data_IF_918893240213
#
_entry.id   IF_918893240213
#
_cell.length_a   1.000
_cell.length_b   1.000
_cell.length_c   1.000
_cell.angle_alpha   90.00
_cell.angle_beta   90.00
_cell.angle_gamma   90.00
#
_symmetry.space_group_name_H-M   'P 1'
#
loop_
_entity.id
_entity.type
_entity.pdbx_description
1 polymer ?
#
# COMPACT_ATOMS: atom_id res chain seq x y z
N UNK A 1 -5.75 10.54 43.92
CA UNK A 1 -5.09 9.79 42.79
C UNK A 1 -5.18 10.72 41.55
N UNK A 2 -4.12 11.07 40.67
CA UNK A 2 -3.83 11.67 39.46
C UNK A 2 -5.22 11.81 38.48
N UNK A 3 -6.13 12.74 38.27
CA UNK A 3 -7.61 12.70 37.78
C UNK A 3 -6.90 12.57 35.79
N UNK A 4 -7.88 11.44 35.44
CA UNK A 4 -7.67 11.28 34.30
C UNK A 4 -9.12 11.57 33.58
N UNK A 5 -8.83 12.48 32.49
CA UNK A 5 -9.92 12.32 31.55
C UNK A 5 -9.70 11.55 30.22
N UNK A 6 -10.92 10.75 30.08
CA UNK A 6 -10.94 9.27 28.96
C UNK A 6 -11.69 10.09 27.97
N UNK A 7 -11.04 9.68 26.54
CA UNK A 7 -11.54 10.53 25.66
C UNK A 7 -11.86 9.27 24.69
N UNK A 8 -13.16 9.33 24.29
CA UNK A 8 -13.32 8.09 22.73
C UNK A 8 -13.58 9.23 21.78
N UNK A 9 -13.17 8.62 20.70
CA UNK A 9 -13.25 9.04 19.13
C UNK A 9 -14.03 7.48 18.08
N UNK A 10 -15.11 8.05 17.65
CA UNK A 10 -15.25 7.49 16.88
C UNK A 10 -15.00 8.50 15.16
N UNK A 11 -14.67 7.39 14.12
CA UNK A 11 -13.95 8.42 12.72
C UNK A 11 -15.06 8.09 11.79
N UNK A 12 -15.47 8.49 11.42
CA UNK A 12 -16.13 8.06 9.46
C UNK A 12 -15.52 9.55 8.71
N UNK A 13 -15.90 9.27 7.39
CA UNK A 13 -14.76 10.08 6.19
C UNK A 13 -15.34 11.35 6.67
N UNK A 14 -16.25 12.18 7.22
CA UNK A 14 -16.89 13.51 7.26
C UNK A 14 -16.37 13.86 8.51
N UNK A 15 -17.18 13.44 9.71
CA UNK A 15 -16.86 13.89 11.22
C UNK A 15 -16.54 12.87 12.12
N UNK A 16 -15.63 13.46 12.92
CA UNK A 16 -15.23 12.42 14.28
C UNK A 16 -16.32 12.59 15.69
N UNK A 17 -16.94 11.65 15.90
CA UNK A 17 -17.78 11.49 16.95
C UNK A 17 -17.10 11.94 18.38
N UNK A 18 -17.21 12.33 19.39
CA UNK A 18 -16.41 12.55 20.59
C UNK A 18 -17.31 12.27 21.83
N UNK A 19 -16.72 11.81 22.45
CA UNK A 19 -17.04 11.10 24.29
C UNK A 19 -16.06 11.64 25.14
N UNK A 20 -16.25 12.28 25.92
CA UNK A 20 -15.15 12.56 26.91
C UNK A 20 -15.80 11.65 28.59
N UNK A 21 -14.84 10.77 29.18
CA UNK A 21 -15.79 10.11 30.17
C UNK A 21 -14.87 10.23 31.78
N UNK A 22 -15.00 10.52 32.82
CA UNK A 22 -14.47 10.47 33.92
C UNK A 22 -13.78 8.76 34.45
N UNK A 23 -12.90 8.21 35.56
CA UNK A 23 -12.69 7.23 35.36
C UNK A 23 -13.93 6.44 36.38
N UNK A 24 -14.73 6.77 36.58
CA UNK A 24 -16.29 6.37 37.22
C UNK A 24 -17.04 5.70 35.89
N UNK A 25 -16.84 6.36 34.37
CA UNK A 25 -17.56 5.89 33.56
C UNK A 25 -18.43 7.15 33.47
N UNK A 26 -18.51 8.16 34.01
CA UNK A 26 -19.63 9.28 33.93
C UNK A 26 -19.07 10.33 32.64
N UNK A 27 -19.89 10.31 32.13
CA UNK A 27 -19.93 11.49 30.86
C UNK A 27 -19.80 12.66 31.22
N UNK A 28 -18.65 13.63 30.77
CA UNK A 28 -18.29 14.40 30.96
C UNK A 28 -18.82 15.53 29.85
N UNK A 29 -18.53 15.60 28.59
CA UNK A 29 -19.06 16.00 27.49
C UNK A 29 -19.29 15.64 26.15
N UNK A 30 -19.65 15.76 25.12
CA UNK A 30 -19.63 15.19 23.78
C UNK A 30 -19.73 16.50 23.08
N UNK A 31 -18.83 16.21 21.60
CA UNK A 31 -19.21 16.83 20.38
C UNK A 31 -18.88 15.98 19.50
N UNK A 32 -19.25 16.80 18.09
CA UNK A 32 -18.96 16.25 16.80
C UNK A 32 -18.39 17.24 15.97
N UNK A 33 -17.13 16.96 15.45
CA UNK A 33 -16.37 18.00 14.47
C UNK A 33 -16.20 17.27 13.37
N UNK A 34 -16.23 18.35 12.08
CA UNK A 34 -16.00 17.80 10.86
C UNK A 34 -14.54 16.80 10.60
N UNK A 35 -14.15 16.22 9.86
CA UNK A 35 -13.04 15.27 9.65
C UNK A 35 -12.14 16.08 8.66
N UNK A 36 -11.64 17.09 9.32
CA UNK A 36 -10.83 18.52 8.28
C UNK A 36 -9.78 19.14 9.63
N UNK A 37 -9.17 20.28 8.45
CA UNK A 37 -8.33 21.13 9.63
C UNK A 37 -9.14 21.71 10.80
N UNK A 38 -10.63 22.21 10.58
CA UNK A 38 -11.05 23.62 11.13
C UNK A 38 -11.81 22.43 12.01
N UNK A 39 -12.16 21.42 11.91
CA UNK A 39 -12.15 20.38 13.01
C UNK A 39 -11.59 19.52 14.10
N UNK A 40 -10.60 19.86 13.33
CA UNK A 40 -9.06 19.66 14.09
C UNK A 40 -8.50 20.46 15.55
N UNK A 41 -8.59 21.76 14.91
CA UNK A 41 -8.49 22.69 15.87
C UNK A 41 -10.05 23.38 16.50
N UNK A 42 -11.04 23.08 16.26
CA UNK A 42 -12.03 23.14 16.75
C UNK A 42 -11.84 21.87 18.44
N UNK A 43 -11.71 20.72 17.91
CA UNK A 43 -11.53 19.55 18.91
C UNK A 43 -10.11 19.97 19.64
N UNK A 44 -8.89 20.79 19.24
CA UNK A 44 -8.14 20.61 20.05
C UNK A 44 -8.28 21.99 21.39
N UNK A 45 -9.22 22.91 20.99
CA UNK A 45 -10.32 23.64 21.43
C UNK A 45 -11.20 23.21 22.37
N UNK A 46 -11.95 22.37 22.06
CA UNK A 46 -12.68 21.70 22.83
C UNK A 46 -11.94 20.67 24.04
N UNK A 47 -11.07 20.16 23.80
CA UNK A 47 -10.04 19.36 24.44
C UNK A 47 -9.49 19.90 25.76
N UNK A 48 -9.07 20.88 25.32
CA UNK A 48 -8.49 21.69 26.82
C UNK A 48 -9.27 22.82 27.54
N UNK A 49 -10.58 22.45 26.55
CA UNK A 49 -11.97 23.07 27.98
C UNK A 49 -11.90 22.15 28.96
N UNK A 50 -12.22 21.13 28.33
CA UNK A 50 -12.95 19.68 28.88
C UNK A 50 -11.48 19.26 29.94
N UNK A 51 -9.93 18.99 29.29
CA UNK A 51 -9.01 18.38 30.13
C UNK A 51 -8.68 19.71 31.60
N UNK A 52 -9.41 20.74 31.30
CA UNK A 52 -8.81 21.28 32.57
C UNK A 52 -8.83 21.35 33.71
N UNK A 53 -9.98 20.52 34.38
CA UNK A 53 -9.96 20.24 35.65
C UNK A 53 -9.11 18.66 35.59
N UNK A 54 -8.37 18.16 35.22
CA UNK A 54 -7.75 16.95 34.80
C UNK A 54 -6.40 16.94 35.20
N UNK A 55 -5.73 16.26 35.75
CA UNK A 55 -4.14 16.20 35.58
C UNK A 55 -3.48 15.22 34.74
N UNK A 56 -4.43 14.30 33.75
CA UNK A 56 -3.67 13.70 32.48
C UNK A 56 -5.14 13.41 31.44
N UNK A 57 -4.58 13.71 30.15
CA UNK A 57 -5.28 13.50 29.02
C UNK A 57 -4.99 11.51 28.40
N UNK A 58 -6.50 10.97 27.79
CA UNK A 58 -5.99 9.81 27.18
C UNK A 58 -6.99 9.94 26.28
N UNK A 59 -6.67 9.55 25.30
CA UNK A 59 -7.32 9.71 23.81
C UNK A 59 -7.25 8.76 22.67
N UNK A 60 -8.15 8.31 22.56
CA UNK A 60 -8.08 6.59 21.82
C UNK A 60 -8.99 7.16 20.89
N UNK A 61 -8.64 6.35 19.60
CA UNK A 61 -9.41 6.19 18.30
C UNK A 61 -9.44 4.57 17.83
N UNK A 62 -10.82 4.29 17.35
CA UNK A 62 -10.41 3.04 16.95
C UNK A 62 -10.06 3.01 15.67
N UNK A 63 -9.07 2.12 15.03
CA UNK A 63 -8.16 2.09 13.83
C UNK A 63 -9.37 1.98 12.45
N UNK A 64 -9.92 2.63 11.96
CA UNK A 64 -11.25 2.10 11.45
C UNK A 64 -11.10 2.80 9.58
N UNK A 65 -10.39 2.00 8.92
CA UNK A 65 -9.77 2.79 7.18
C UNK A 65 -8.52 3.44 7.80
N UNK A 66 -8.54 4.55 7.11
CA UNK A 66 -7.66 5.64 7.31
C UNK A 66 -8.12 7.04 7.88
N UNK A 67 -9.17 7.01 7.98
CA UNK A 67 -9.98 8.16 8.45
C UNK A 67 -9.35 8.64 9.90
N UNK A 68 -9.01 8.34 10.91
CA UNK A 68 -8.42 8.24 11.69
C UNK A 68 -7.00 9.21 12.00
N UNK A 69 -6.05 8.34 11.02
CA UNK A 69 -4.85 8.83 10.87
C UNK A 69 -3.95 10.35 10.87
N UNK A 70 -4.86 11.09 10.09
CA UNK A 70 -4.61 12.58 10.15
C UNK A 70 -4.90 13.39 11.41
N UNK A 71 -6.16 12.98 12.06
CA UNK A 71 -6.51 13.27 13.21
C UNK A 71 -5.55 13.16 14.12
N UNK A 72 -4.81 11.72 14.80
CA UNK A 72 -4.31 11.28 15.04
C UNK A 72 -3.11 11.74 15.41
N UNK A 73 -2.56 12.11 14.28
CA UNK A 73 -1.12 13.08 13.89
C UNK A 73 -1.12 14.29 14.48
N UNK A 74 -1.99 14.93 13.88
CA UNK A 74 -2.59 16.36 14.15
C UNK A 74 -2.00 16.36 15.62
N UNK A 75 -2.89 15.90 16.74
CA UNK A 75 -3.46 15.91 17.95
C UNK A 75 -2.16 15.47 19.00
N UNK A 76 -1.21 14.59 18.32
CA UNK A 76 0.06 14.44 18.84
C UNK A 76 0.59 15.09 18.55
N UNK A 77 0.65 16.20 17.79
CA UNK A 77 1.45 17.12 17.24
C UNK A 77 1.52 18.75 18.05
N UNK A 78 0.47 18.59 18.70
CA UNK A 78 -0.95 19.57 18.90
C UNK A 78 0.10 20.05 20.55
N UNK A 79 1.23 21.18 20.79
CA UNK A 79 1.99 21.40 22.52
C UNK A 79 0.76 21.94 23.00
N UNK A 80 -0.14 22.46 22.83
CA UNK A 80 -1.43 23.04 23.40
C UNK A 80 -1.81 22.17 24.00
N UNK A 81 -1.90 20.54 23.84
CA UNK A 81 -2.17 19.31 24.44
C UNK A 81 -0.96 19.07 25.70
N UNK A 82 0.17 19.49 25.81
CA UNK A 82 0.83 19.08 26.66
C UNK A 82 1.32 19.10 28.00
N UNK A 83 0.01 20.08 28.40
CA UNK A 83 0.34 20.04 29.71
C UNK A 83 -0.55 19.27 30.51
N UNK A 84 -1.72 18.47 29.36
CA UNK A 84 -1.97 17.06 30.11
C UNK A 84 -1.22 15.95 30.10
N UNK A 85 0.03 15.47 29.42
CA UNK A 85 0.98 14.61 28.91
C UNK A 85 0.21 13.54 28.58
N UNK A 86 -0.32 13.83 27.03
CA UNK A 86 -1.81 13.11 26.75
C UNK A 86 -0.52 11.72 26.36
N UNK A 87 -1.53 10.68 26.76
CA UNK A 87 -1.40 9.26 26.04
C UNK A 87 -2.57 8.65 24.94
N UNK A 88 -2.27 9.17 23.73
CA UNK A 88 -2.79 8.12 22.73
C UNK A 88 -2.64 6.80 22.28
N UNK A 89 -4.37 6.60 22.04
CA UNK A 89 -4.26 4.91 21.77
C UNK A 89 -5.20 4.57 20.15
N UNK A 90 -4.63 4.28 19.76
CA UNK A 90 -5.08 3.61 18.03
C UNK A 90 -5.38 2.29 18.58
N UNK A 91 -6.74 1.96 18.72
CA UNK A 91 -7.30 0.32 19.22
C UNK A 91 -7.67 -0.32 17.62
N UNK A 92 -7.18 -1.74 17.90
CA UNK A 92 -8.03 -2.11 16.77
C UNK A 92 -9.43 -2.70 16.85
N UNK A 93 -10.16 -2.44 15.44
CA UNK A 93 -11.58 -2.36 15.48
C UNK A 93 -12.09 -4.02 16.93
N UNK A 94 -11.27 -5.12 16.48
CA UNK A 94 -11.77 -6.23 16.87
C UNK A 94 -11.68 -5.97 18.62
N UNK A 95 -10.56 -5.25 19.17
CA UNK A 95 -10.78 -5.36 20.52
C UNK A 95 -12.18 -4.34 20.90
N UNK A 96 -12.18 -3.32 20.38
CA UNK A 96 -13.49 -2.77 20.82
C UNK A 96 -14.72 -3.53 20.78
N UNK A 97 -14.81 -4.46 19.51
CA UNK A 97 -16.26 -4.87 19.04
C UNK A 97 -16.53 -6.38 20.36
N UNK A 98 -15.09 -6.88 20.51
CA UNK A 98 -15.32 -7.83 21.38
C UNK A 98 -15.58 -7.07 22.71
N UNK A 99 -15.28 -6.04 23.22
CA UNK A 99 -15.33 -4.85 24.72
C UNK A 99 -16.73 -4.71 24.46
N UNK A 100 -17.40 -4.36 23.12
CA UNK A 100 -18.87 -4.20 22.82
C UNK A 100 -19.92 -4.82 23.36
N UNK A 101 -19.11 -5.97 23.21
CA UNK A 101 -20.17 -7.37 23.48
C UNK A 101 -20.64 -7.76 24.70
N UNK A 102 -19.89 -6.72 25.64
CA UNK A 102 -20.00 -6.87 26.87
C UNK A 102 -21.07 -6.48 27.33
N UNK A 103 -22.16 -5.57 27.02
CA UNK A 103 -22.66 -4.46 26.79
C UNK A 103 -24.19 -5.37 26.16
N UNK A 104 -25.12 -5.66 27.63
CA UNK A 104 -26.48 -6.36 26.88
C UNK A 104 -27.57 -5.52 25.79
N UNK A 105 -27.82 -4.40 26.42
CA UNK A 105 -28.54 -3.53 25.70
C UNK A 105 -27.65 -2.46 24.96
N UNK A 106 -26.72 -2.73 24.57
CA UNK A 106 -25.91 -1.85 23.09
C UNK A 106 -26.82 -1.10 22.06
N UNK A 107 -27.21 -0.14 21.78
CA UNK A 107 -27.64 0.34 20.02
C UNK A 107 -26.44 0.73 19.57
N UNK A 108 -26.52 0.42 18.14
CA UNK A 108 -25.00 0.78 17.00
C UNK A 108 -25.16 2.07 16.37
N UNK A 109 -24.46 2.95 17.20
CA UNK A 109 -24.58 4.42 16.81
C UNK A 109 -23.06 5.26 17.01
N UNK A 110 -23.17 5.82 16.36
CA UNK A 110 -21.76 6.72 16.41
C UNK A 110 -21.04 7.66 18.00
N UNK A 111 -22.25 7.75 18.48
CA UNK A 111 -22.18 8.25 19.92
C UNK A 111 -22.03 6.88 20.96
N UNK A 112 -22.73 6.00 20.98
CA UNK A 112 -22.49 4.96 21.74
C UNK A 112 -20.72 4.28 21.06
N UNK A 113 -20.47 4.21 20.16
CA UNK A 113 -19.07 3.96 19.82
C UNK A 113 -18.12 4.49 19.93
N UNK A 114 -18.21 5.87 20.34
CA UNK A 114 -17.41 6.72 20.71
C UNK A 114 -17.42 6.86 22.29
N UNK A 115 -18.58 6.34 22.69
CA UNK A 115 -18.76 6.29 24.35
C UNK A 115 -17.84 5.05 24.69
N UNK A 116 -17.77 3.52 23.71
CA UNK A 116 -17.28 2.54 23.76
C UNK A 116 -15.94 3.01 23.69
N UNK A 117 -14.90 3.39 23.00
CA UNK A 117 -13.50 3.65 23.37
C UNK A 117 -13.35 4.15 23.78
N UNK A 118 -14.14 4.93 24.66
CA UNK A 118 -13.37 6.07 25.61
C UNK A 118 -13.22 4.95 27.37
N UNK A 119 -14.96 4.24 26.94
CA UNK A 119 -14.48 3.25 27.88
C UNK A 119 -13.50 1.96 28.01
N UNK A 120 -13.20 1.14 26.97
CA UNK A 120 -12.57 0.60 26.77
C UNK A 120 -10.97 1.51 27.16
N UNK A 121 -10.28 2.15 26.86
CA UNK A 121 -9.60 3.11 27.55
C UNK A 121 -9.33 2.77 28.80
N UNK A 122 -10.85 3.60 30.00
CA UNK A 122 -10.63 3.77 31.02
C UNK A 122 -10.61 2.50 31.64
N UNK A 123 -10.75 1.02 30.62
CA UNK A 123 -10.39 0.23 31.63
C UNK A 123 -9.29 -0.66 31.12
N UNK A 124 -8.30 0.03 30.90
CA UNK A 124 -7.19 -0.07 29.70
C UNK A 124 -6.96 -1.21 29.60
N UNK A 125 -5.22 -1.91 30.35
CA UNK A 125 -4.75 -3.34 29.57
C UNK A 125 -5.32 -3.17 27.51
N UNK A 126 -4.76 -1.79 27.47
CA UNK A 126 -4.98 -1.30 25.40
C UNK A 126 -2.93 -0.71 25.56
N UNK A 127 -2.25 -1.32 24.66
CA UNK A 127 -1.23 -0.61 24.19
C UNK A 127 -1.67 1.15 24.10
N UNK A 128 -0.51 1.83 24.46
CA UNK A 128 -0.60 3.09 23.69
C UNK A 128 0.08 2.97 22.24
N UNK A 129 -0.92 3.64 21.43
CA UNK A 129 0.16 4.05 20.08
C UNK A 129 0.92 5.69 20.37
N UNK A 130 2.07 5.16 19.93
CA UNK A 130 3.59 5.90 19.77
C UNK A 130 3.32 6.79 18.54
N UNK A 131 2.87 8.21 18.28
CA UNK A 131 3.08 8.84 16.49
C UNK A 131 4.46 8.46 16.17
N UNK A 132 4.37 7.66 15.00
CA UNK A 132 5.68 7.08 14.46
C UNK A 132 6.77 8.46 13.88
N UNK A 133 7.86 8.46 14.16
CA UNK A 133 8.58 9.63 13.76
C UNK A 133 8.56 10.34 12.17
N UNK A 134 8.15 11.06 11.67
CA UNK A 134 7.61 11.34 10.15
C UNK A 134 8.43 10.94 9.14
N UNK A 135 9.82 10.90 9.56
CA UNK A 135 10.77 10.32 8.28
C UNK A 135 10.31 8.51 8.50
N UNK A 136 9.85 7.97 9.26
CA UNK A 136 9.58 6.49 8.94
C UNK A 136 8.48 6.24 8.33
N UNK A 137 7.48 7.19 8.59
CA UNK A 137 5.84 7.38 8.40
C UNK A 137 6.07 7.61 6.89
N UNK A 138 6.57 8.56 6.15
CA UNK A 138 6.80 8.74 4.96
C UNK A 138 7.62 7.51 4.15
N UNK A 139 8.44 6.86 4.90
CA UNK A 139 9.12 6.19 4.42
C UNK A 139 8.03 4.46 4.27
N UNK A 140 7.03 4.61 4.94
CA UNK A 140 6.08 3.53 4.99
C UNK A 140 5.34 3.58 4.00
N UNK A 141 4.47 4.60 3.45
CA UNK A 141 3.64 5.05 2.42
C UNK A 141 4.60 4.96 0.99
N UNK A 142 5.31 5.24 0.91
CA UNK A 142 6.22 4.96 -0.34
C UNK A 142 7.00 3.19 -0.24
N UNK A 143 6.87 2.70 0.82
CA UNK A 143 7.42 1.42 0.73
C UNK A 143 6.43 0.35 0.24
N UNK A 144 5.31 0.83 0.92
CA UNK A 144 3.42 -0.07 1.30
C UNK A 144 3.29 0.36 -0.13
N UNK A 145 3.35 1.23 -1.06
CA UNK A 145 2.61 1.63 -2.20
C UNK A 145 3.52 1.16 -3.58
N UNK A 146 5.16 0.82 -3.23
CA UNK A 146 5.87 -0.28 -4.09
C UNK A 146 5.82 -1.44 -4.02
N UNK A 147 5.24 -1.95 -2.75
CA UNK A 147 4.86 -3.41 -2.63
C UNK A 147 3.40 -3.64 -3.44
N UNK A 148 2.42 -2.94 -3.33
CA UNK A 148 1.07 -2.81 -3.80
C UNK A 148 1.57 -2.62 -5.49
N UNK A 149 2.42 -1.58 -6.18
CA UNK A 149 2.43 -1.73 -7.18
C UNK A 149 3.24 -2.91 -7.97
N UNK A 150 4.29 -3.54 -7.02
CA UNK A 150 4.86 -4.43 -7.76
C UNK A 150 3.69 -6.16 -7.66
N UNK A 151 2.69 -6.18 -6.93
CA UNK A 151 1.59 -6.48 -6.96
C UNK A 151 0.69 -6.79 -7.89
N UNK A 152 0.43 -5.45 -8.60
CA UNK A 152 -0.50 -5.05 -9.38
C UNK A 152 0.30 -5.74 -10.55
N UNK A 153 2.02 -5.40 -10.94
CA UNK A 153 2.17 -6.21 -11.72
C UNK A 153 2.50 -7.69 -11.89
N UNK A 154 2.41 -8.32 -11.07
CA UNK A 154 2.12 -9.82 -11.03
C UNK A 154 0.99 -9.93 -11.56
N UNK A 155 -0.23 -9.06 -11.03
CA UNK A 155 -1.65 -9.68 -11.71
C UNK A 155 -1.60 -9.28 -12.91
N UNK A 156 -1.15 -8.54 -13.31
CA UNK A 156 -0.96 -8.31 -14.68
C UNK A 156 -0.35 -8.78 -15.74
N UNK A 157 0.83 -9.54 -15.25
CA UNK A 157 1.83 -10.38 -15.68
C UNK A 157 1.03 -11.41 -16.09
N UNK A 158 -0.08 -11.92 -15.05
CA UNK A 158 -0.73 -13.35 -15.43
C UNK A 158 -1.99 -12.94 -16.46
N UNK A 159 -2.93 -11.83 -16.58
CA UNK A 159 -3.66 -11.86 -16.97
C UNK A 159 -3.10 -11.68 -18.62
N UNK A 160 -2.08 -11.24 -18.71
CA UNK A 160 -1.17 -11.28 -19.82
C UNK A 160 -1.11 -12.54 -20.53
N UNK A 161 -0.27 -13.43 -19.30
CA UNK A 161 0.22 -14.85 -20.38
C UNK A 161 -1.51 -15.75 -20.46
N UNK A 162 -2.45 -15.33 -20.13
CA UNK A 162 -3.80 -16.02 -20.94
C UNK A 162 -3.97 -15.60 -21.67
N UNK A 163 -3.71 -14.22 -22.52
CA UNK A 163 -3.80 -13.61 -23.45
C UNK A 163 -3.01 -14.40 -24.64
N UNK A 164 -1.96 -14.33 -24.02
CA UNK A 164 -0.35 -14.72 -24.90
C UNK A 164 -0.62 -16.14 -25.34
N UNK A 165 -1.12 -17.03 -24.37
CA UNK A 165 -1.26 -18.36 -24.70
C UNK A 165 -2.35 -18.67 -25.72
N UNK A 166 -3.63 -17.89 -25.82
CA UNK A 166 -4.87 -17.80 -26.32
C UNK A 166 -3.71 -17.72 -27.76
N UNK A 167 -3.30 -16.23 -28.25
CA UNK A 167 -2.85 -15.83 -29.04
C UNK A 167 -1.29 -16.75 -29.85
N UNK A 168 -0.30 -17.30 -28.81
CA UNK A 168 0.72 -17.34 -29.92
C UNK A 168 1.31 -18.83 -28.70
N UNK A 169 -0.01 -19.53 -28.35
CA UNK A 169 0.48 -20.98 -27.95
C UNK A 169 1.71 -20.84 -26.55
N UNK A 170 2.62 -21.40 -26.67
CA UNK A 170 4.02 -21.90 -26.16
C UNK A 170 4.74 -21.16 -25.93
N UNK A 171 4.57 -19.64 -26.49
CA UNK A 171 5.37 -18.70 -26.38
C UNK A 171 6.32 -18.32 -25.09
N UNK A 172 5.25 -18.68 -24.13
CA UNK A 172 6.57 -18.02 -22.55
C UNK A 172 6.62 -19.38 -21.90
N UNK A 173 6.30 -20.81 -22.55
CA UNK A 173 6.52 -21.84 -22.49
C UNK A 173 7.50 -22.76 -23.04
N UNK A 174 8.64 -21.91 -24.04
CA UNK A 174 9.40 -23.25 -24.61
C UNK A 174 10.27 -23.74 -23.77
N UNK A 175 10.91 -25.07 -24.23
CA UNK A 175 11.80 -25.28 -23.41
C UNK A 175 13.40 -25.02 -22.82
N UNK A 176 13.60 -24.01 -24.44
CA UNK A 176 14.76 -23.02 -24.45
C UNK A 176 14.38 -21.48 -24.67
N UNK A 177 14.38 -21.19 -23.40
CA UNK A 177 14.04 -19.73 -23.78
C UNK A 177 14.91 -18.34 -24.92
N UNK A 178 13.83 -18.05 -25.48
CA UNK A 178 14.39 -17.18 -26.67
C UNK A 178 14.44 -15.61 -26.27
N UNK A 179 13.91 -15.25 -25.18
CA UNK A 179 14.21 -14.10 -24.70
C UNK A 179 14.53 -14.49 -23.00
N UNK A 180 15.44 -13.29 -22.68
CA UNK A 180 15.91 -13.28 -21.05
C UNK A 180 14.16 -12.91 -20.15
N UNK A 181 13.33 -12.64 -20.77
CA UNK A 181 12.07 -12.41 -19.71
C UNK A 181 11.18 -12.11 -21.03
N UNK A 182 9.76 -12.61 -20.97
CA UNK A 182 8.61 -12.85 -21.79
C UNK A 182 8.20 -11.51 -21.80
N UNK A 183 8.15 -10.77 -20.46
CA UNK A 183 7.97 -9.25 -20.39
C UNK A 183 8.90 -8.37 -20.77
N UNK A 184 9.73 -8.72 -21.30
CA UNK A 184 11.00 -7.91 -21.58
C UNK A 184 11.05 -7.01 -22.56
N UNK A 185 11.75 -5.48 -23.13
CA UNK A 185 11.38 -4.42 -23.94
C UNK A 185 11.30 -5.44 -25.76
N UNK A 186 12.05 -6.41 -25.86
CA UNK A 186 12.20 -6.90 -27.12
C UNK A 186 11.11 -7.90 -27.37
N UNK A 187 10.53 -8.65 -26.04
CA UNK A 187 9.42 -9.72 -26.35
C UNK A 187 8.55 -8.45 -26.74
N UNK A 188 8.42 -7.65 -25.60
CA UNK A 188 6.78 -6.98 -25.69
C UNK A 188 6.60 -5.95 -27.25
N UNK A 189 7.67 -6.14 -28.07
CA UNK A 189 7.89 -5.58 -29.33
C UNK A 189 7.18 -6.00 -30.00
N UNK A 190 7.73 -7.34 -30.25
CA UNK A 190 7.39 -7.96 -31.32
C UNK A 190 5.77 -8.64 -30.96
N UNK A 191 5.44 -8.53 -29.49
CA UNK A 191 3.97 -9.21 -29.27
C UNK A 191 3.50 -7.87 -29.59
N UNK A 192 3.39 -6.78 -29.50
CA UNK A 192 2.58 -5.83 -29.97
C UNK A 192 2.22 -5.08 -31.55
N UNK A 193 4.11 -5.82 -32.02
CA UNK A 193 3.85 -5.52 -33.71
C UNK A 193 3.10 -6.69 -34.47
N UNK A 194 3.14 -7.45 -34.34
CA UNK A 194 2.82 -9.27 -35.33
C UNK A 194 1.88 -9.93 -34.19
N UNK A 195 0.84 -10.71 -34.94
CA UNK A 195 0.51 -11.43 -35.34
C UNK A 195 0.71 -12.95 -35.36
N UNK A 196 0.26 -14.21 -34.61
CA UNK A 196 1.09 -15.09 -35.29
C UNK A 196 0.89 -15.54 -36.85
N UNK A 197 0.13 -15.32 -37.42
CA UNK A 197 -0.35 -15.12 -38.88
C UNK A 197 0.16 -13.92 -39.65
N UNK A 198 0.45 -12.86 -39.25
CA UNK A 198 1.08 -11.74 -40.05
C UNK A 198 2.91 -12.42 -39.55
N UNK A 199 3.32 -13.17 -38.65
CA UNK A 199 4.89 -13.57 -38.31
C UNK A 199 5.09 -14.51 -39.15
N UNK A 200 4.33 -15.02 -39.07
CA UNK A 200 4.17 -16.60 -40.25
C UNK A 200 4.73 -16.20 -41.45
N UNK A 201 4.48 -14.99 -41.82
CA UNK A 201 4.22 -14.59 -43.27
C UNK A 201 5.85 -14.34 -43.83
N UNK A 202 6.23 -13.23 -42.70
CA UNK A 202 7.06 -12.64 -42.82
C UNK A 202 8.58 -13.53 -43.12
N UNK A 203 9.22 -12.63 -44.10
CA UNK A 203 10.42 -13.27 -44.54
C UNK A 203 11.55 -13.43 -43.35
N UNK A 204 12.16 -14.69 -43.01
CA UNK A 204 13.45 -14.83 -41.97
C UNK A 204 14.15 -13.93 -41.51
N UNK A 205 15.06 -13.36 -43.08
CA UNK A 205 16.10 -12.37 -42.87
C UNK A 205 15.17 -11.40 -42.51
N UNK A 206 14.11 -10.43 -42.80
CA UNK A 206 13.61 -9.50 -42.55
C UNK A 206 13.50 -9.54 -40.99
N UNK A 207 12.70 -10.49 -40.23
CA UNK A 207 12.39 -10.78 -39.13
C UNK A 207 13.58 -10.41 -38.33
N UNK A 208 14.83 -11.31 -38.38
CA UNK A 208 16.02 -11.18 -37.85
C UNK A 208 16.60 -9.85 -37.71
N UNK A 209 16.59 -9.49 -38.98
CA UNK A 209 17.01 -7.65 -38.63
C UNK A 209 15.69 -7.01 -38.27
N UNK A 210 14.56 -7.18 -37.89
CA UNK A 210 13.62 -6.41 -37.03
C UNK A 210 14.22 -6.93 -35.52
N UNK A 211 13.87 -8.15 -35.08
CA UNK A 211 14.35 -8.09 -33.65
C UNK A 211 15.92 -7.78 -33.32
N UNK A 212 17.14 -8.03 -34.34
CA UNK A 212 17.99 -7.33 -34.04
C UNK A 212 18.08 -5.87 -33.61
N UNK A 213 17.23 -5.25 -34.53
CA UNK A 213 16.98 -3.58 -34.35
C UNK A 213 15.68 -3.17 -32.89
N UNK A 214 15.08 -4.27 -32.58
CA UNK A 214 14.27 -4.02 -31.69
C UNK A 214 14.55 -4.44 -30.21
N UNK A 215 16.24 -5.17 -30.36
CA UNK A 215 17.11 -5.74 -29.33
C UNK A 215 18.21 -4.91 -29.29
N UNK A 216 18.21 -3.17 -29.90
CA UNK A 216 18.89 -2.59 -30.33
C UNK A 216 20.74 -3.30 -30.32
N UNK A 217 20.44 -4.32 -31.07
CA UNK A 217 21.77 -5.21 -31.46
C UNK A 217 22.50 -5.71 -30.18
N UNK A 218 21.40 -5.49 -29.23
CA UNK A 218 21.99 -6.41 -28.06
C UNK A 218 21.85 -7.97 -28.01
N UNK A 219 20.55 -8.53 -28.09
CA UNK A 219 20.22 -9.33 -28.79
C UNK A 219 21.27 -10.68 -28.75
N UNK A 220 21.67 -11.76 -28.40
CA UNK A 220 22.20 -13.00 -28.74
C UNK A 220 21.06 -13.55 -29.56
N UNK A 221 22.27 -13.82 -31.01
CA UNK A 221 21.38 -14.96 -32.20
C UNK A 221 20.10 -14.39 -32.63
N UNK A 222 19.83 -13.21 -33.09
CA UNK A 222 18.89 -12.12 -33.46
C UNK A 222 18.09 -13.24 -34.82
N UNK A 223 19.04 -14.32 -35.46
CA UNK A 223 18.02 -15.31 -36.44
C UNK A 223 18.07 -16.32 -35.73
N UNK A 224 18.28 -16.74 -34.79
CA UNK A 224 17.91 -17.98 -33.93
C UNK A 224 16.75 -18.01 -33.35
N UNK A 225 16.89 -16.34 -32.64
CA UNK A 225 15.35 -15.38 -32.30
C UNK A 225 14.12 -15.94 -32.92
N UNK A 226 14.58 -15.05 -34.06
CA UNK A 226 13.64 -15.29 -35.74
C UNK A 226 12.62 -16.69 -36.25
N UNK A 227 13.72 -17.85 -35.90
CA UNK A 227 13.44 -18.92 -36.12
C UNK A 227 12.80 -19.20 -35.02
N UNK A 228 12.43 -19.42 -34.11
CA UNK A 228 12.29 -19.59 -32.89
C UNK A 228 10.87 -19.00 -32.94
N UNK A 229 10.47 -17.65 -33.15
CA UNK A 229 9.57 -16.97 -33.05
C UNK A 229 8.46 -17.83 -34.71
N UNK A 230 9.02 -17.89 -35.52
CA UNK A 230 8.65 -18.00 -36.99
C UNK A 230 7.52 -19.49 -36.48
N UNK A 231 8.28 -20.70 -36.20
CA UNK A 231 7.97 -21.99 -35.51
C UNK A 231 6.87 -21.80 -34.91
N UNK A 232 6.67 -21.08 -33.47
CA UNK A 232 5.87 -20.88 -32.77
C UNK A 232 4.40 -20.16 -33.64
N UNK A 233 4.55 -19.19 -34.61
CA UNK A 233 4.14 -18.41 -35.04
C UNK A 233 3.20 -19.55 -35.91
N UNK A 234 3.70 -20.37 -36.43
CA UNK A 234 2.92 -21.93 -37.66
C UNK A 234 2.36 -23.03 -36.89
N UNK A 235 3.07 -23.15 -35.21
CA UNK A 235 1.86 -23.67 -34.18
C UNK A 235 0.80 -23.21 -33.16
N UNK A 236 0.64 -21.97 -33.52
CA UNK A 236 0.11 -21.16 -32.69
C UNK A 236 -1.32 -21.85 -33.54
N UNK A 237 -2.34 -21.93 -32.57
CA UNK A 237 -3.80 -22.34 -33.16
C UNK A 237 -4.53 -20.87 -34.16
N UNK A 238 -5.31 -21.16 -35.21
CA UNK A 238 -5.58 -20.47 -36.18
C UNK A 238 -6.84 -20.23 -35.23
N UNK A 239 -7.59 -18.96 -34.76
CA UNK A 239 -8.56 -18.73 -34.46
C UNK A 239 -9.33 -17.99 -35.43
N UNK A 240 -10.77 -17.65 -35.21
CA UNK A 240 -11.54 -16.41 -36.11
C UNK A 240 -10.86 -15.96 -35.80
N UNK A 241 -10.69 -14.80 -36.87
CA UNK A 241 -10.19 -13.27 -36.89
C UNK A 241 -10.74 -12.09 -35.71
N UNK A 242 -11.86 -12.27 -35.81
CA UNK A 242 -12.69 -11.08 -34.53
C UNK A 242 -12.30 -11.74 -33.01
N UNK A 243 -12.01 -12.90 -32.75
CA UNK A 243 -11.82 -13.29 -31.42
C UNK A 243 -10.22 -13.09 -31.70
N UNK A 244 -8.90 -13.57 -32.82
CA UNK A 244 -8.18 -13.09 -32.66
C UNK A 244 -7.79 -11.89 -32.60
N UNK A 245 -8.32 -11.28 -33.04
CA UNK A 245 -8.05 -9.25 -33.15
C UNK A 245 -8.16 -8.52 -31.42
N UNK A 246 -9.46 -9.33 -30.92
CA UNK A 246 -9.93 -8.76 -29.86
C UNK A 246 -8.63 -9.09 -28.83
N UNK A 247 -8.21 -10.23 -28.89
CA UNK A 247 -7.53 -11.40 -28.01
C UNK A 247 -6.31 -10.24 -27.79
N UNK A 248 -5.47 -10.22 -29.27
CA UNK A 248 -4.42 -9.12 -30.10
C UNK A 248 -4.50 -8.24 -29.27
N UNK A 249 -5.72 -7.20 -29.60
CA UNK A 249 -5.95 -6.19 -28.85
C UNK A 249 -5.81 -5.88 -27.12
N UNK A 250 -6.13 -6.98 -26.50
CA UNK A 250 -6.06 -7.30 -25.30
C UNK A 250 -4.90 -7.32 -24.49
N UNK A 251 -4.15 -8.54 -25.15
CA UNK A 251 -2.52 -8.32 -24.87
C UNK A 251 -2.17 -7.09 -24.90
N UNK A 252 -1.80 -6.59 -26.07
CA UNK A 252 -1.23 -5.31 -26.09
C UNK A 252 -1.69 -4.34 -24.94
N UNK A 253 -2.93 -3.93 -24.65
CA UNK A 253 -3.21 -3.35 -23.59
C UNK A 253 -2.53 -3.54 -22.13
N UNK A 254 -2.29 -4.73 -21.98
CA UNK A 254 -2.09 -5.53 -20.84
C UNK A 254 -0.36 -5.16 -20.85
N UNK A 255 0.33 -5.44 -21.94
CA UNK A 255 1.91 -5.06 -22.06
C UNK A 255 1.60 -3.71 -21.78
N UNK A 256 1.35 -2.95 -22.11
CA UNK A 256 0.90 -1.22 -21.93
C UNK A 256 1.17 -1.19 -20.29
N UNK A 257 0.40 -1.62 -19.64
CA UNK A 257 -0.10 -1.18 -18.61
C UNK A 257 1.24 -1.59 -17.23
N UNK A 258 1.62 -3.32 -18.01
CA UNK A 258 3.20 -3.66 -17.63
C UNK A 258 4.02 -2.61 -17.54
N UNK A 259 4.41 -2.38 -18.91
CA UNK A 259 5.26 -1.05 -19.04
C UNK A 259 5.07 -0.04 -17.94
N UNK A 260 3.52 0.88 -17.81
CA UNK A 260 3.81 1.29 -17.16
C UNK A 260 4.00 1.48 -15.78
N UNK A 261 3.32 0.37 -14.97
CA UNK A 261 3.67 -0.03 -13.61
C UNK A 261 4.99 -0.08 -13.47
N UNK A 262 5.56 -0.86 -14.47
CA UNK A 262 7.41 -1.20 -14.70
C UNK A 262 7.93 0.26 -13.97
N UNK A 263 7.51 1.18 -15.07
CA UNK A 263 8.51 2.75 -14.59
C UNK A 263 7.61 3.42 -13.50
N UNK A 264 6.57 3.37 -13.08
CA UNK A 264 6.53 3.48 -11.63
C UNK A 264 6.90 3.11 -10.46
N UNK A 265 7.41 1.36 -10.36
CA UNK A 265 7.81 1.04 -9.55
C UNK A 265 9.21 1.37 -9.61
N UNK A 266 10.21 2.02 -10.72
CA UNK A 266 11.32 2.15 -11.08
C UNK A 266 11.55 3.79 -10.18
N UNK A 267 10.34 5.05 -10.31
CA UNK A 267 10.62 5.90 -9.96
C UNK A 267 10.64 6.01 -8.52
N UNK A 268 9.43 4.90 -7.52
CA UNK A 268 9.35 4.60 -6.35
C UNK A 268 10.90 3.91 -5.41
N UNK A 269 11.55 3.09 -6.48
CA UNK A 269 12.50 2.84 -6.41
C UNK A 269 13.52 3.15 -5.91
N UNK A 270 13.88 4.55 -6.48
CA UNK A 270 14.64 6.05 -7.00
C UNK A 270 14.42 6.88 -5.50
N UNK A 271 12.98 7.06 -5.34
CA UNK A 271 12.44 8.18 -4.58
C UNK A 271 13.02 6.98 -3.00
N UNK A 272 12.26 5.79 -2.61
CA UNK A 272 12.91 5.04 -1.38
C UNK A 272 14.64 5.04 -1.29
N UNK A 273 15.19 4.87 -2.22
CA UNK A 273 16.69 4.54 -2.24
C UNK A 273 17.26 6.44 -1.37
N UNK A 274 16.75 7.49 -2.25
CA UNK A 274 16.92 8.65 -2.01
C UNK A 274 16.86 8.98 -0.51
N UNK A 275 15.25 8.46 -0.15
CA UNK A 275 14.90 8.91 1.35
C UNK A 275 15.46 8.32 2.41
N UNK A 276 15.58 6.95 2.12
CA UNK A 276 16.17 6.13 2.87
C UNK A 276 17.99 6.46 3.05
N UNK A 277 18.52 7.21 2.44
CA UNK A 277 19.78 8.24 2.87
C UNK A 277 20.11 8.75 4.31
N UNK A 278 18.88 9.20 4.62
CA UNK A 278 18.54 9.81 5.96
C UNK A 278 18.50 8.65 7.17
N UNK A 279 19.02 7.64 6.99
CA UNK A 279 18.99 6.68 7.51
C UNK A 279 20.11 5.73 8.10
N UNK A 280 20.62 6.06 8.95
CA UNK A 280 22.32 5.20 9.52
C UNK A 280 22.16 3.69 9.73
N UNK A 281 21.39 2.91 10.40
CA UNK A 281 20.93 1.74 10.31
C UNK A 281 19.94 1.28 9.68
N UNK A 282 20.62 0.98 8.66
CA UNK A 282 19.99 0.17 7.71
C UNK A 282 19.79 -1.31 6.77
N UNK A 283 20.38 -1.72 7.50
CA UNK A 283 20.57 -3.29 7.59
C UNK A 283 21.36 -3.75 6.02
N UNK A 284 21.69 -2.84 5.26
CA UNK A 284 22.23 -3.17 4.02
C UNK A 284 23.38 -3.88 3.64
N UNK A 285 24.17 -3.93 5.17
CA UNK A 285 25.39 -5.34 5.45
C UNK A 285 24.80 -6.53 5.22
N UNK A 286 23.70 -6.81 5.55
CA UNK A 286 22.71 -8.02 5.02
C UNK A 286 23.16 -8.59 3.96
N UNK A 287 23.87 -9.43 3.08
CA UNK A 287 23.82 -9.79 1.52
C UNK A 287 22.41 -9.92 0.89
N UNK A 288 22.09 -9.43 -0.09
CA UNK A 288 20.42 -9.42 -0.52
C UNK A 288 19.21 -8.40 -0.04
N UNK A 289 19.76 -7.60 0.89
CA UNK A 289 18.75 -6.36 1.30
C UNK A 289 19.83 -5.33 1.01
N UNK A 290 18.95 -5.13 -0.49
CA UNK A 290 19.26 -3.41 -0.70
C UNK A 290 18.46 -2.08 -0.28
N UNK A 291 18.67 -1.36 -0.59
CA UNK A 291 17.99 0.19 0.06
C UNK A 291 16.65 0.01 -0.04
N UNK A 292 15.88 -0.82 -1.23
CA UNK A 292 14.67 -0.78 -0.56
C UNK A 292 13.92 -1.57 0.20
N UNK A 293 14.24 -2.90 0.36
CA UNK A 293 14.07 -3.70 1.13
C UNK A 293 14.34 -3.37 2.80
N UNK A 294 15.59 -3.23 2.96
CA UNK A 294 16.17 -2.28 4.04
C UNK A 294 15.24 -0.90 4.56
N UNK A 295 14.93 -0.16 3.79
CA UNK A 295 13.99 0.65 3.76
C UNK A 295 12.71 0.03 3.85
N UNK A 296 12.14 -1.10 3.62
CA UNK A 296 10.44 -1.67 4.05
C UNK A 296 10.51 -1.95 5.50
N UNK A 297 11.72 -2.46 5.60
CA UNK A 297 12.02 -3.72 7.01
C UNK A 297 11.70 -2.27 8.39
N UNK A 298 12.50 -1.47 7.94
CA UNK A 298 13.18 0.12 8.67
C UNK A 298 11.40 1.09 8.93
N UNK A 299 11.00 1.10 7.58
CA UNK A 299 9.86 1.65 7.68
C UNK A 299 8.69 1.21 8.64
N UNK A 300 8.46 -0.27 8.65
CA UNK A 300 7.51 -0.76 9.29
C UNK A 300 7.95 -1.05 11.33
N UNK A 301 9.10 -1.71 10.91
CA UNK A 301 9.92 -1.72 12.62
C UNK A 301 9.78 -0.62 13.42
N UNK A 302 9.85 0.65 12.83
CA UNK A 302 10.67 1.80 13.43
C UNK A 302 12.13 2.22 14.06
N UNK A 303 12.16 2.88 14.66
CA UNK A 303 13.54 3.38 15.58
C UNK A 303 13.21 2.33 16.36
N UNK A 304 14.86 1.65 16.64
CA UNK A 304 15.33 0.71 17.98
C UNK A 304 15.11 0.78 19.34
N UNK A 305 14.85 2.30 19.35
CA UNK A 305 14.55 2.56 20.64
C UNK A 305 13.00 2.37 21.34
N UNK A 306 12.30 2.05 20.38
CA UNK A 306 10.84 1.89 20.84
C UNK A 306 10.96 -0.02 21.75
N UNK A 307 12.32 -0.45 21.25
CA UNK A 307 12.35 -2.30 22.29
C UNK A 307 12.69 -1.38 23.38
N UNK A 308 12.39 -2.37 24.61
CA UNK A 308 12.93 -2.41 25.59
C UNK A 308 13.87 -3.45 26.47
N UNK A 309 13.93 -4.31 25.83
CA UNK A 309 14.69 -5.43 26.12
C UNK A 309 15.56 -6.01 24.23
N UNK A 310 16.27 -6.78 24.52
CA UNK A 310 17.05 -7.43 23.12
C UNK A 310 15.72 -8.46 23.10
#
# INVERSE_FOLDING_TARGET
>A
METVLYVGIDTSLGNHVVCAMEADGRIVARTTVANDRDGGEQLVTWLRAQAAPYARLAVGVEATSVYHAPLMEWLAQEPRLHPWQPTWYVLNPKVVEKFGETYVDRGKTDRADARLIADVLRFGRVTPWTPPDPRFAALQVLTRHRRQVSQLITQEKNRALVQLFCVWGQYAHTDEPFFSNVFGAASQAVLARYTPDTLAETPLADLAAEIAAVGRNRLKAPENIAQTLQRLAHRAFRLHPEERDARQQSLVLHLDTIRALERQQRELDTVIARDFQAFRQTLTTIPGIGPVYGAGLLAEIGPVERFTSE
#
